data_IF_620569194637
#
_entry.id   IF_620569194637
#
_cell.length_a   1.000
_cell.length_b   1.000
_cell.length_c   1.000
_cell.angle_alpha   90.00
_cell.angle_beta   90.00
_cell.angle_gamma   90.00
#
_symmetry.space_group_name_H-M   'P 1'
#
loop_
_entity.id
_entity.type
_entity.pdbx_description
1 polymer ?
#
# COMPACT_ATOMS: atom_id res chain seq x y z
N UNK A 1 -18.25 2.79 -0.24
CA UNK A 1 -17.57 2.37 1.15
C UNK A 1 -16.65 1.80 1.10
N UNK A 2 -15.74 1.87 1.57
CA UNK A 2 -14.66 1.50 1.86
C UNK A 2 -14.78 0.01 3.06
N UNK A 3 -14.26 -0.89 2.53
CA UNK A 3 -14.85 -2.58 3.19
C UNK A 3 -13.49 -2.69 4.08
N UNK A 4 -13.78 -3.43 5.20
CA UNK A 4 -12.60 -4.02 5.68
C UNK A 4 -11.54 -4.39 5.14
N UNK A 5 -11.67 -5.13 4.28
CA UNK A 5 -10.71 -6.13 3.44
C UNK A 5 -9.53 -5.03 2.61
N UNK A 6 -10.40 -4.00 1.97
CA UNK A 6 -9.25 -2.57 1.29
C UNK A 6 -9.07 -2.02 2.35
N UNK A 7 -9.41 -1.77 3.51
CA UNK A 7 -8.32 -1.47 4.91
C UNK A 7 -7.34 -1.84 5.06
N UNK A 8 -7.05 -2.60 5.21
CA UNK A 8 -6.57 -3.69 5.84
C UNK A 8 -4.97 -4.16 4.29
N UNK A 9 -5.55 -4.21 3.54
CA UNK A 9 -4.55 -4.18 2.02
C UNK A 9 -3.94 -2.61 1.93
N UNK A 10 -4.87 -1.87 2.11
CA UNK A 10 -4.20 -0.44 2.65
C UNK A 10 -2.92 -0.23 3.32
N UNK A 11 -3.72 -0.76 4.76
CA UNK A 11 -2.66 -0.41 5.84
C UNK A 11 -1.50 -1.60 5.62
N UNK A 12 -1.10 -2.89 5.13
CA UNK A 12 -0.01 -3.25 4.60
C UNK A 12 0.63 -2.63 3.28
N UNK A 13 0.20 -1.49 2.69
CA UNK A 13 0.83 -0.60 1.34
C UNK A 13 1.39 0.20 2.28
N UNK A 14 1.12 0.84 3.35
CA UNK A 14 1.34 1.98 4.42
C UNK A 14 2.38 1.36 5.57
N UNK A 15 2.24 0.40 5.83
CA UNK A 15 3.72 -0.08 6.44
C UNK A 15 4.66 -0.67 5.77
N UNK A 16 4.30 -0.53 4.53
CA UNK A 16 5.56 -1.31 3.45
C UNK A 16 6.41 0.08 3.34
N UNK A 17 5.26 1.25 3.03
CA UNK A 17 6.23 2.34 2.77
C UNK A 17 6.70 3.11 4.04
N UNK A 18 5.85 3.09 5.32
CA UNK A 18 6.87 3.00 6.62
C UNK A 18 7.85 2.61 6.64
N UNK A 19 8.23 1.65 6.80
CA UNK A 19 9.55 0.21 6.76
C UNK A 19 10.76 0.86 5.86
N UNK A 20 10.12 1.43 4.58
CA UNK A 20 10.99 1.31 3.55
C UNK A 20 11.75 2.97 4.19
N UNK A 21 10.79 4.15 4.12
CA UNK A 21 11.64 5.89 4.51
C UNK A 21 12.16 5.61 6.12
N UNK A 22 11.67 4.31 6.75
CA UNK A 22 12.60 4.56 8.05
C UNK A 22 13.94 4.31 8.06
N UNK A 23 13.91 2.82 6.82
CA UNK A 23 15.65 2.41 6.71
C UNK A 23 16.16 3.41 5.61
N UNK A 24 15.63 4.11 4.71
CA UNK A 24 15.84 4.90 3.93
C UNK A 24 16.68 6.26 5.20
N UNK A 25 16.02 6.64 6.03
CA UNK A 25 16.58 7.69 6.97
C UNK A 25 17.53 7.10 7.62
N UNK A 26 17.82 5.90 8.31
CA UNK A 26 18.51 5.33 9.16
C UNK A 26 19.54 5.56 8.19
N UNK A 27 19.70 4.99 6.92
CA UNK A 27 21.32 4.87 6.10
C UNK A 27 21.85 5.91 5.16
N UNK A 28 20.62 7.15 5.35
CA UNK A 28 21.17 8.73 4.83
C UNK A 28 21.82 8.86 5.98
N UNK A 29 21.54 8.56 7.31
CA UNK A 29 22.04 9.37 8.30
C UNK A 29 23.77 8.53 8.63
N UNK A 30 23.66 6.93 8.46
CA UNK A 30 24.52 6.03 8.87
C UNK A 30 25.61 6.37 7.33
N UNK A 31 25.36 6.89 6.40
CA UNK A 31 26.13 7.04 5.08
C UNK A 31 25.95 8.28 3.98
N UNK A 32 26.45 9.55 4.87
CA UNK A 32 25.72 10.37 4.23
C UNK A 32 26.34 11.04 3.22
N UNK A 33 27.56 10.54 2.52
CA UNK A 33 27.80 10.69 1.31
C UNK A 33 26.95 10.06 0.26
N UNK A 34 25.90 8.54 0.68
CA UNK A 34 25.58 7.95 -0.21
C UNK A 34 24.13 8.24 -0.31
N UNK A 35 23.88 9.77 0.10
CA UNK A 35 21.94 10.25 1.01
C UNK A 35 21.08 10.08 -0.62
N UNK A 36 21.78 10.65 -1.68
CA UNK A 36 20.94 10.74 -2.61
C UNK A 36 20.80 9.52 -3.57
N UNK A 37 21.69 8.67 -3.80
CA UNK A 37 21.59 7.32 -4.25
C UNK A 37 20.49 6.36 -3.30
N UNK A 38 20.79 6.75 -1.44
CA UNK A 38 19.85 5.70 -0.83
C UNK A 38 18.07 6.52 -0.88
N UNK A 39 17.78 8.15 -1.18
CA UNK A 39 16.82 8.38 -1.42
C UNK A 39 16.31 7.37 -2.66
N UNK A 40 17.20 7.82 -3.88
CA UNK A 40 16.97 7.80 -5.12
C UNK A 40 15.89 6.26 -4.95
N UNK A 41 16.53 5.20 -4.81
CA UNK A 41 16.63 3.87 -4.32
C UNK A 41 15.05 3.45 -3.36
N UNK A 42 14.94 4.02 -2.72
CA UNK A 42 14.04 3.96 -2.02
C UNK A 42 12.84 4.89 -2.31
N UNK A 43 12.69 5.77 -3.12
CA UNK A 43 11.63 6.13 -3.96
C UNK A 43 11.36 5.15 -5.22
N UNK A 44 11.96 4.64 -5.69
CA UNK A 44 11.96 3.64 -6.86
C UNK A 44 11.48 1.86 -5.85
N UNK A 45 11.88 2.01 -4.75
CA UNK A 45 10.95 1.09 -4.11
C UNK A 45 9.91 1.08 -3.77
N UNK A 46 9.80 2.21 -3.11
CA UNK A 46 8.12 2.98 -3.08
C UNK A 46 7.20 2.72 -3.97
N UNK A 47 7.44 3.38 -5.38
CA UNK A 47 6.69 3.17 -6.68
C UNK A 47 6.43 2.00 -6.67
N UNK A 48 7.39 0.90 -6.61
CA UNK A 48 6.87 -0.77 -7.14
C UNK A 48 6.29 -0.89 -6.06
N UNK A 49 6.36 -1.15 -4.63
CA UNK A 49 5.40 -1.20 -3.83
C UNK A 49 3.76 -0.65 -3.76
N UNK A 50 3.46 0.37 -4.32
CA UNK A 50 2.10 0.86 -4.79
C UNK A 50 2.00 0.24 -6.15
N UNK A 51 2.71 -0.24 -6.91
CA UNK A 51 2.35 -1.24 -7.87
C UNK A 51 1.90 -2.32 -7.65
N UNK A 52 2.72 -3.51 -6.93
CA UNK A 52 2.41 -4.22 -6.53
C UNK A 52 0.94 -4.11 -5.50
N UNK A 53 0.43 -3.36 -4.87
CA UNK A 53 -0.13 -2.83 -4.36
C UNK A 53 -1.50 -2.41 -5.17
N UNK A 54 -1.67 -2.34 -6.03
CA UNK A 54 -2.67 -2.03 -6.90
C UNK A 54 -3.46 -3.16 -7.47
N UNK A 55 -3.14 -4.40 -7.47
CA UNK A 55 -3.82 -5.65 -8.06
C UNK A 55 -4.96 -5.93 -6.34
N UNK A 56 -4.10 -6.30 -5.58
CA UNK A 56 -4.70 -6.14 -4.21
C UNK A 56 -5.71 -5.93 -4.12
N UNK A 57 -5.84 -4.23 -4.02
CA UNK A 57 -7.00 -3.23 -3.92
C UNK A 57 -7.85 -3.34 -4.66
N UNK A 58 -7.43 -4.13 -5.98
CA UNK A 58 -8.73 -3.72 -6.64
C UNK A 58 -9.91 -4.99 -6.05
N UNK A 59 -8.72 -6.24 -6.36
CA UNK A 59 -9.73 -7.53 -5.74
C UNK A 59 -10.40 -7.15 -4.51
N UNK A 60 -9.94 -6.77 -3.72
CA UNK A 60 -10.62 -6.33 -2.07
C UNK A 60 -11.74 -5.16 -2.64
N UNK A 61 -11.63 -4.24 -3.43
CA UNK A 61 -12.68 -3.33 -3.80
C UNK A 61 -13.54 -3.92 -4.35
N UNK A 62 -13.67 -5.63 -5.39
CA UNK A 62 -14.24 -6.14 -6.06
C UNK A 62 -15.21 -6.45 -5.08
N UNK A 63 -14.45 -7.48 -4.40
CA UNK A 63 -15.24 -8.23 -2.93
C UNK A 63 -16.44 -7.20 -1.98
N UNK A 64 -16.11 -6.37 -1.69
CA UNK A 64 -16.54 -5.27 -1.04
C UNK A 64 -18.16 -5.04 -1.73
N UNK A 65 -17.71 -4.59 -2.89
CA UNK A 65 -19.15 -4.24 -4.02
C UNK A 65 -20.06 -5.49 -4.31
N UNK A 66 -19.18 -6.97 -4.39
CA UNK A 66 -20.39 -8.22 -4.02
C UNK A 66 -20.72 -8.41 -2.64
N UNK A 67 -19.87 -7.88 -2.10
CA UNK A 67 -20.55 -8.20 -0.68
C UNK A 67 -22.04 -7.01 0.02
N UNK A 68 -21.83 -5.73 -0.78
CA UNK A 68 -22.72 -4.94 -0.71
C UNK A 68 -24.05 -4.96 -1.50
N UNK A 69 -23.68 -5.76 -2.93
CA UNK A 69 -24.73 -6.23 -3.77
C UNK A 69 -25.31 -7.44 -2.95
N UNK A 70 -24.64 -8.49 -2.43
CA UNK A 70 -25.69 -9.58 -1.85
C UNK A 70 -26.60 -9.57 -0.70
N UNK A 71 -26.72 -8.10 -0.10
CA UNK A 71 -27.11 -7.64 1.17
C UNK A 71 -28.28 -6.96 0.95
N UNK A 72 -27.96 -6.27 -0.28
CA UNK A 72 -29.76 -5.79 -0.79
C UNK A 72 -30.81 -6.82 -1.01
N UNK A 73 -31.61 -5.83 -0.37
CA UNK A 73 -33.06 -7.05 0.21
C UNK A 73 -33.87 -7.72 -1.43
N UNK A 74 -34.09 -8.55 -1.58
CA UNK A 74 -34.61 -9.04 -2.46
C UNK A 74 -36.56 -8.85 -2.55
N UNK A 75 -36.33 -7.41 -2.91
CA UNK A 75 -37.85 -6.57 -2.72
C UNK A 75 -37.98 -6.12 -4.17
N UNK A 76 -38.04 -6.95 -4.81
CA UNK A 76 -38.80 -6.79 -6.39
C UNK A 76 -40.38 -7.54 -6.43
#
# INVERSE_FOLDING_TARGET
MIGRKTLIELAHIAAGIVLALVMAWAMAWAVPLAKLDIWAVDIASIVIILIMGVRPVREALAADKAAVKARAPANG
#
